data_IF_937022145027
#
_entry.id   IF_937022145027
#
_cell.length_a   1.000
_cell.length_b   1.000
_cell.length_c   1.000
_cell.angle_alpha   90.00
_cell.angle_beta   90.00
_cell.angle_gamma   90.00
#
_symmetry.space_group_name_H-M   'P 1'
#
loop_
_entity.id
_entity.type
_entity.pdbx_description
1 polymer ?
#
# COMPACT_ATOMS: atom_id res chain seq x y z
N UNK A 1 -23.73 -77.26 -28.57
CA UNK A 1 -23.66 -75.04 -29.00
C UNK A 1 -23.84 -74.45 -27.64
N UNK A 2 -24.79 -74.93 -26.63
CA UNK A 2 -25.52 -73.78 -25.47
C UNK A 2 -24.42 -73.90 -24.51
N UNK A 3 -23.04 -74.48 -24.10
CA UNK A 3 -22.11 -74.70 -22.56
C UNK A 3 -21.45 -73.43 -23.45
N UNK A 4 -21.09 -73.44 -24.53
CA UNK A 4 -19.40 -72.26 -25.05
C UNK A 4 -20.26 -71.22 -25.18
N UNK A 5 -21.72 -70.61 -24.99
CA UNK A 5 -22.37 -69.01 -24.97
C UNK A 5 -22.46 -69.29 -23.81
N UNK A 6 -22.87 -70.11 -22.58
CA UNK A 6 -22.92 -69.59 -21.34
C UNK A 6 -21.36 -69.35 -20.88
N UNK A 7 -20.57 -70.03 -20.88
CA UNK A 7 -19.46 -69.58 -20.46
C UNK A 7 -18.66 -68.13 -21.10
N UNK A 8 -18.85 -67.71 -22.09
CA UNK A 8 -18.58 -66.86 -22.82
C UNK A 8 -19.45 -65.65 -22.33
N UNK A 9 -21.11 -66.11 -22.35
CA UNK A 9 -21.56 -65.12 -21.24
C UNK A 9 -20.96 -64.86 -19.63
N UNK A 10 -20.60 -65.87 -18.86
CA UNK A 10 -20.19 -65.57 -17.65
C UNK A 10 -19.00 -65.06 -17.72
N UNK A 11 -17.87 -65.45 -18.52
CA UNK A 11 -16.36 -64.37 -18.46
C UNK A 11 -16.47 -63.19 -19.13
N UNK A 12 -17.70 -62.73 -19.95
CA UNK A 12 -18.22 -61.08 -20.13
C UNK A 12 -18.49 -60.41 -18.85
N UNK A 13 -19.49 -61.16 -18.14
CA UNK A 13 -19.79 -60.60 -16.94
C UNK A 13 -18.83 -59.93 -15.65
N UNK A 14 -17.54 -60.97 -15.59
CA UNK A 14 -16.30 -60.93 -14.66
C UNK A 14 -15.62 -59.93 -15.57
N UNK A 15 -15.58 -59.81 -16.86
CA UNK A 15 -14.33 -58.87 -17.63
C UNK A 15 -15.74 -57.39 -17.12
N UNK A 16 -16.51 -57.26 -17.01
CA UNK A 16 -17.24 -55.63 -16.38
C UNK A 16 -17.16 -55.44 -15.34
N UNK A 17 -16.84 -56.67 -14.17
CA UNK A 17 -17.08 -56.26 -12.97
C UNK A 17 -15.40 -56.06 -12.49
N UNK A 18 -14.34 -56.30 -13.24
CA UNK A 18 -12.67 -55.90 -12.83
C UNK A 18 -12.84 -54.55 -13.53
N UNK A 19 -13.29 -53.73 -13.84
CA UNK A 19 -13.10 -52.21 -14.50
C UNK A 19 -12.76 -51.51 -13.33
N UNK A 20 -11.66 -51.20 -13.01
CA UNK A 20 -11.01 -50.44 -12.24
C UNK A 20 -12.43 -49.09 -11.69
N UNK A 21 -13.12 -49.14 -10.48
CA UNK A 21 -14.04 -47.93 -10.47
C UNK A 21 -12.92 -47.39 -9.75
N UNK A 22 -12.66 -45.97 -10.92
CA UNK A 22 -11.61 -44.94 -10.35
C UNK A 22 -12.78 -44.18 -9.27
N UNK A 23 -12.83 -43.83 -8.01
CA UNK A 23 -13.50 -43.35 -7.34
C UNK A 23 -12.57 -41.88 -7.52
N UNK A 24 -13.14 -40.80 -7.98
CA UNK A 24 -12.83 -39.47 -7.73
C UNK A 24 -12.78 -39.10 -6.27
N UNK A 25 -11.42 -38.90 -6.26
CA UNK A 25 -11.21 -38.19 -4.95
C UNK A 25 -11.38 -36.86 -4.89
N UNK A 26 -12.38 -36.28 -4.18
CA UNK A 26 -12.93 -34.49 -3.73
C UNK A 26 -11.42 -34.73 -3.91
N UNK A 27 -10.93 -32.86 -4.87
CA UNK A 27 -10.42 -32.41 -4.52
C UNK A 27 -10.66 -31.03 -3.53
N UNK A 28 -9.76 -30.94 -2.15
CA UNK A 28 -10.51 -29.84 -1.48
C UNK A 28 -9.88 -28.44 -1.53
N UNK A 29 -9.94 -27.28 -2.05
CA UNK A 29 -9.28 -26.10 -1.96
C UNK A 29 -9.30 -25.93 -0.28
N UNK A 30 -7.79 -25.93 -0.01
CA UNK A 30 -7.14 -25.33 0.94
C UNK A 30 -6.19 -24.20 0.99
N UNK A 31 -6.36 -23.35 2.08
CA UNK A 31 -5.61 -22.20 1.81
C UNK A 31 -5.15 -22.02 3.39
N UNK A 32 -4.20 -22.20 3.72
CA UNK A 32 -3.63 -22.34 5.20
C UNK A 32 -2.34 -21.19 5.25
N UNK A 33 -2.07 -20.87 4.54
CA UNK A 33 -0.24 -19.93 5.01
C UNK A 33 -0.71 -18.64 4.09
N UNK A 34 -0.20 -17.53 4.95
CA UNK A 34 0.17 -16.14 4.30
C UNK A 34 -0.02 -16.07 2.56
N UNK A 35 1.52 -16.94 2.10
CA UNK A 35 1.34 -16.95 0.82
C UNK A 35 0.35 -17.58 0.40
N UNK A 36 -0.58 -18.60 0.33
CA UNK A 36 -1.34 -18.87 -0.66
C UNK A 36 -2.75 -18.35 -0.19
N UNK A 37 -2.70 -17.22 0.76
CA UNK A 37 -4.44 -16.13 0.84
C UNK A 37 -3.87 -14.94 -0.29
N UNK A 38 -2.18 -14.75 -0.22
CA UNK A 38 -2.05 -13.32 -0.83
C UNK A 38 -1.93 -13.76 -2.06
N UNK A 39 -2.11 -15.10 -2.88
CA UNK A 39 -2.58 -15.57 -4.32
C UNK A 39 -3.97 -15.16 -4.68
N UNK A 40 -4.61 -14.54 -4.01
CA UNK A 40 -6.27 -14.03 -4.21
C UNK A 40 -5.94 -12.26 -3.80
N UNK A 41 -7.39 -11.93 -4.38
CA UNK A 41 -7.70 -11.05 -3.81
C UNK A 41 -8.02 -10.56 -2.13
N UNK A 42 -7.20 -9.93 -1.41
CA UNK A 42 -7.36 -9.74 0.01
C UNK A 42 -8.32 -8.24 0.50
N UNK A 43 -9.41 -7.67 0.57
CA UNK A 43 -10.29 -6.84 0.68
C UNK A 43 -11.14 -6.98 2.20
N UNK A 44 -10.21 -5.46 3.02
CA UNK A 44 -11.12 -5.23 4.82
C UNK A 44 -10.08 -6.62 5.20
N UNK A 45 -9.33 -7.57 4.97
CA UNK A 45 -8.61 -8.28 6.11
C UNK A 45 -7.16 -8.46 6.02
N UNK A 46 -6.98 -8.70 7.41
CA UNK A 46 -5.23 -8.65 7.67
C UNK A 46 -5.28 -10.04 7.52
N UNK A 47 -3.54 -10.52 7.25
CA UNK A 47 -3.45 -11.73 6.85
C UNK A 47 -2.05 -12.04 7.87
N UNK A 48 -2.07 -12.42 8.73
CA UNK A 48 -0.62 -12.65 9.52
C UNK A 48 0.23 -13.85 9.09
N UNK A 49 1.77 -14.18 9.46
CA UNK A 49 2.52 -14.50 9.25
C UNK A 49 2.22 -16.01 9.28
N UNK A 50 1.24 -16.77 10.43
CA UNK A 50 1.09 -17.83 10.07
C UNK A 50 -0.46 -18.00 9.87
N UNK A 51 -0.86 -16.88 8.72
CA UNK A 51 -2.32 -17.19 8.06
C UNK A 51 -3.48 -16.97 8.80
N UNK A 52 -3.46 -16.45 10.14
CA UNK A 52 -4.80 -16.46 10.17
C UNK A 52 -5.23 -14.73 9.93
N UNK A 53 -6.63 -15.13 9.62
CA UNK A 53 -7.34 -14.05 9.29
C UNK A 53 -7.66 -12.61 10.19
N UNK A 54 -7.65 -11.95 10.24
CA UNK A 54 -8.42 -10.75 11.05
C UNK A 54 -8.95 -9.13 10.34
N UNK A 55 -10.18 -8.97 10.68
CA UNK A 55 -10.87 -7.71 10.12
C UNK A 55 -9.30 -6.68 10.10
N UNK A 56 -9.07 -5.86 8.98
CA UNK A 56 -8.35 -5.11 8.51
C UNK A 56 -9.31 -4.09 8.62
N UNK A 57 -8.59 -2.72 9.19
CA UNK A 57 -8.71 -1.29 8.98
C UNK A 57 -9.34 -1.29 7.69
N UNK A 58 -10.63 -0.10 7.94
CA UNK A 58 -11.40 -0.19 6.77
C UNK A 58 -10.32 1.30 5.71
N UNK A 59 -10.19 1.19 4.67
CA UNK A 59 -9.12 2.33 4.09
C UNK A 59 -10.03 2.41 2.63
N UNK A 60 -9.84 4.11 2.93
CA UNK A 60 -10.53 4.95 1.69
C UNK A 60 -9.05 5.57 0.87
N UNK A 61 -9.59 5.74 -0.25
CA UNK A 61 -8.23 6.21 -1.37
C UNK A 61 -8.74 7.90 -0.93
N UNK A 62 -7.56 8.51 -0.15
CA UNK A 62 -8.42 10.01 -0.54
C UNK A 62 -8.14 11.00 -1.32
N UNK A 63 -6.43 10.87 -1.81
CA UNK A 63 -6.03 11.16 -2.83
C UNK A 63 -4.81 10.71 -3.53
N UNK A 64 -4.57 10.45 -4.84
CA UNK A 64 -3.67 10.06 -5.40
C UNK A 64 -2.98 10.92 -6.09
N UNK A 65 -1.39 11.28 -5.71
CA UNK A 65 -0.81 12.11 -6.19
C UNK A 65 0.35 11.70 -7.38
N UNK A 66 0.28 12.27 -8.15
CA UNK A 66 1.62 12.11 -9.40
C UNK A 66 2.78 11.74 -8.80
N UNK A 67 3.26 11.60 -7.44
CA UNK A 67 4.57 11.48 -6.99
C UNK A 67 4.56 9.69 -6.82
N UNK A 68 5.60 9.47 -7.25
CA UNK A 68 6.42 7.68 -6.99
C UNK A 68 6.35 7.19 -5.88
N UNK A 69 6.76 8.38 -4.61
CA UNK A 69 6.84 7.88 -3.32
C UNK A 69 6.81 9.26 -2.47
N UNK A 70 6.29 8.99 -1.64
CA UNK A 70 5.62 9.66 -0.09
C UNK A 70 6.68 9.34 1.13
N UNK A 71 7.25 10.50 1.36
CA UNK A 71 8.40 10.19 2.47
C UNK A 71 7.95 11.10 4.05
N UNK A 72 6.83 11.75 3.67
CA UNK A 72 6.88 12.72 4.81
C UNK A 72 5.12 13.29 5.23
N UNK A 73 3.88 12.93 6.01
CA UNK A 73 3.24 13.24 5.91
C UNK A 73 2.85 14.19 7.40
N UNK A 74 2.02 15.44 7.02
CA UNK A 74 1.77 16.25 8.15
C UNK A 74 0.17 16.80 8.34
N UNK A 75 -0.63 16.73 9.61
CA UNK A 75 -1.24 16.89 9.77
C UNK A 75 -2.36 18.34 10.51
N UNK A 76 -2.89 19.13 10.09
CA UNK A 76 -2.46 20.44 10.50
C UNK A 76 -4.51 20.36 11.48
N UNK A 77 -4.47 21.05 11.88
CA UNK A 77 -5.82 21.09 13.08
C UNK A 77 -6.74 21.39 12.48
N UNK A 78 -6.72 21.97 11.25
CA UNK A 78 -7.91 22.04 10.34
C UNK A 78 -8.45 20.76 9.65
N UNK A 79 -7.70 19.60 9.20
CA UNK A 79 -7.71 18.63 9.04
C UNK A 79 -7.25 18.68 8.00
N UNK A 80 -6.65 19.57 7.09
CA UNK A 80 -5.37 19.58 6.08
C UNK A 80 -4.42 18.96 6.18
N UNK A 81 -4.08 18.00 5.00
CA UNK A 81 -2.88 17.10 5.27
C UNK A 81 -2.03 17.74 4.25
N UNK A 82 -0.70 17.79 4.19
CA UNK A 82 0.65 17.95 4.03
C UNK A 82 1.16 16.91 3.82
N UNK A 83 1.69 16.50 2.63
CA UNK A 83 2.53 15.18 1.79
C UNK A 83 3.87 15.54 1.25
N UNK A 84 5.11 15.66 2.20
CA UNK A 84 5.89 15.48 1.42
C UNK A 84 6.52 14.03 0.37
N UNK A 85 7.16 14.26 -1.18
CA UNK A 85 7.87 13.29 -1.69
C UNK A 85 8.81 13.30 -1.90
N UNK A 86 9.53 12.16 -2.50
CA UNK A 86 10.55 11.62 -3.06
C UNK A 86 10.59 11.75 -4.35
N UNK A 87 12.14 11.89 -4.50
CA UNK A 87 12.34 11.95 -6.46
C UNK A 87 11.92 13.29 -6.72
N UNK A 88 10.81 14.09 -6.20
CA UNK A 88 10.36 15.18 -7.26
C UNK A 88 10.66 16.37 -5.60
N UNK A 89 10.79 16.76 -4.41
CA UNK A 89 11.06 17.23 -3.89
C UNK A 89 9.67 18.10 -3.89
N UNK A 90 8.41 17.56 -3.90
CA UNK A 90 7.21 18.70 -4.06
C UNK A 90 6.61 18.40 -2.68
N UNK A 91 5.89 19.21 -2.23
CA UNK A 91 4.51 18.83 -1.45
C UNK A 91 3.42 19.43 -1.67
N UNK A 92 2.44 18.49 -1.36
CA UNK A 92 0.74 18.36 -1.73
C UNK A 92 0.32 18.85 -0.56
N UNK A 93 -0.65 19.55 -0.90
CA UNK A 93 -1.71 19.81 -0.20
C UNK A 93 -3.03 19.27 0.25
N UNK A 94 -3.86 18.38 0.98
CA UNK A 94 -4.93 17.77 0.45
C UNK A 94 -6.11 18.35 1.33
N UNK A 95 -7.30 19.23 0.93
CA UNK A 95 -7.80 19.68 1.82
C UNK A 95 -8.80 18.92 2.74
N UNK A 96 -9.23 18.63 3.94
CA UNK A 96 -11.05 17.90 4.75
C UNK A 96 -11.65 17.04 3.59
N UNK A 97 -11.61 17.97 2.26
CA UNK A 97 -12.32 16.96 1.25
C UNK A 97 -11.91 16.16 0.29
N UNK A 98 -10.84 16.24 0.73
CA UNK A 98 -9.60 14.86 -0.28
C UNK A 98 -9.35 15.96 -1.20
N UNK A 99 -9.64 17.17 -1.90
CA UNK A 99 -9.10 18.00 -3.03
C UNK A 99 -7.60 17.84 -2.35
N UNK A 100 -6.69 17.55 -3.42
CA UNK A 100 -5.34 17.61 -3.52
C UNK A 100 -4.93 18.76 -4.80
N UNK A 101 -3.43 19.25 -4.05
CA UNK A 101 -3.05 20.01 -5.36
C UNK A 101 -1.54 20.43 -4.41
N UNK A 102 -1.04 20.75 -5.62
CA UNK A 102 0.66 21.12 -5.70
C UNK A 102 0.74 22.02 -4.67
N UNK A 103 1.01 22.07 -3.34
CA UNK A 103 1.49 23.30 -2.74
C UNK A 103 2.86 23.91 -2.74
N UNK A 104 3.84 23.01 -2.70
CA UNK A 104 5.41 23.59 -2.92
C UNK A 104 5.83 22.22 -4.11
N UNK A 105 7.09 23.11 -4.61
CA UNK A 105 7.98 22.23 -5.68
C UNK A 105 9.46 23.28 -5.50
N UNK A 106 9.84 22.18 -4.82
CA UNK A 106 11.92 22.60 -4.09
C UNK A 106 12.30 22.38 -5.21
N UNK A 107 13.46 22.57 -5.63
CA UNK A 107 14.56 22.06 -6.67
C UNK A 107 15.52 21.22 -6.48
N UNK A 108 14.89 20.74 -4.97
CA UNK A 108 15.69 19.37 -4.16
C UNK A 108 15.25 17.88 -4.41
N UNK A 109 15.51 17.03 -4.39
CA UNK A 109 15.08 15.60 -4.89
C UNK A 109 13.71 14.94 -3.51
N UNK A 110 13.93 15.56 -2.55
CA UNK A 110 12.90 14.60 -1.76
C UNK A 110 12.43 16.05 -0.65
N UNK A 111 11.48 15.93 -0.12
CA UNK A 111 10.64 16.44 1.03
C UNK A 111 10.68 15.60 2.29
N UNK A 112 11.47 15.45 3.26
CA UNK A 112 11.82 14.38 4.04
C UNK A 112 10.80 14.87 5.18
N UNK A 113 10.89 16.05 6.12
CA UNK A 113 10.41 16.56 7.14
C UNK A 113 9.74 17.69 7.13
N UNK A 114 8.82 17.79 7.61
CA UNK A 114 7.45 18.71 7.99
C UNK A 114 7.02 19.18 8.90
N UNK A 115 7.43 20.40 9.33
CA UNK A 115 6.46 21.22 10.64
C UNK A 115 5.80 22.18 10.11
N UNK A 116 4.61 22.63 11.05
CA UNK A 116 3.66 23.60 10.60
C UNK A 116 4.72 24.84 11.06
N UNK A 117 4.72 26.40 10.27
CA UNK A 117 4.71 27.43 11.15
C UNK A 117 3.91 28.18 11.49
N UNK A 118 4.03 29.19 12.76
CA UNK A 118 3.56 30.00 13.72
C UNK A 118 2.46 30.65 13.10
N UNK A 119 2.62 30.84 11.72
CA UNK A 119 1.71 31.79 11.21
C UNK A 119 0.96 31.33 10.38
N UNK A 120 0.50 29.46 10.12
CA UNK A 120 -0.12 28.70 9.18
C UNK A 120 0.68 28.03 8.05
N UNK A 121 1.91 28.64 7.77
CA UNK A 121 2.77 27.82 6.79
C UNK A 121 3.17 26.90 6.80
N UNK A 122 4.42 26.24 6.02
CA UNK A 122 5.09 25.42 6.72
C UNK A 122 6.71 25.76 6.44
N UNK A 123 7.32 24.68 7.61
CA UNK A 123 9.17 24.59 7.27
C UNK A 123 8.77 23.01 6.52
N UNK A 124 9.90 22.99 5.35
CA UNK A 124 9.99 21.99 4.78
C UNK A 124 11.50 21.67 4.53
N UNK A 125 11.83 20.14 5.56
CA UNK A 125 13.08 19.83 4.97
C UNK A 125 13.68 18.86 4.01
N UNK A 126 14.55 19.50 3.38
CA UNK A 126 14.92 18.65 2.51
C UNK A 126 15.96 17.62 1.78
N UNK A 127 15.95 17.63 0.87
CA UNK A 127 17.72 16.30 0.75
C UNK A 127 17.39 16.67 -1.06
N UNK A 128 18.64 16.33 -1.35
CA UNK A 128 20.51 15.76 -0.96
C UNK A 128 20.99 17.19 -0.25
N UNK A 129 20.48 18.40 -0.61
CA UNK A 129 21.48 19.58 -0.09
C UNK A 129 21.09 19.94 1.29
N UNK A 130 20.34 19.51 2.23
CA UNK A 130 19.84 19.82 3.65
C UNK A 130 19.23 20.62 3.98
N UNK A 131 18.28 21.36 2.81
CA UNK A 131 17.61 22.92 2.95
C UNK A 131 16.54 23.15 4.21
N UNK A 132 16.23 23.79 4.42
CA UNK A 132 15.39 24.01 5.34
C UNK A 132 14.12 25.28 4.47
N UNK A 133 13.32 24.93 4.12
CA UNK A 133 12.46 26.35 2.96
C UNK A 133 11.05 26.74 4.48
N UNK A 134 11.26 28.01 4.24
CA UNK A 134 9.32 28.34 5.15
C UNK A 134 8.99 28.91 3.64
N UNK A 135 7.63 28.10 3.86
CA UNK A 135 6.80 28.16 2.52
C UNK A 135 5.51 28.91 3.58
N UNK A 136 4.60 29.78 2.51
CA UNK A 136 3.57 30.47 3.12
C UNK A 136 2.55 29.48 2.71
N UNK A 137 1.60 30.76 3.05
CA UNK A 137 0.12 29.74 2.95
C UNK A 137 -0.37 29.68 1.51
N UNK A 138 -0.16 30.52 1.24
CA UNK A 138 0.12 30.59 -0.70
C UNK A 138 1.05 29.60 -1.25
N UNK A 139 1.74 28.94 -0.72
CA UNK A 139 3.07 28.32 -1.63
C UNK A 139 4.08 28.95 -1.66
N UNK A 140 4.41 30.36 -1.46
CA UNK A 140 5.36 31.01 -1.90
C UNK A 140 6.79 30.47 -0.52
N UNK A 141 7.93 30.29 -1.21
CA UNK A 141 8.95 29.78 -0.06
C UNK A 141 10.07 30.37 -0.84
N UNK A 142 10.88 30.24 0.93
CA UNK A 142 12.25 31.13 0.89
C UNK A 142 13.17 29.89 1.21
N UNK A 143 14.16 29.77 1.28
CA UNK A 143 15.56 29.24 2.66
C UNK A 143 15.01 29.78 3.35
N UNK A 144 15.10 28.77 4.48
CA UNK A 144 15.45 29.53 5.52
C UNK A 144 16.44 29.26 6.20
N UNK A 145 16.60 27.72 6.18
CA UNK A 145 18.02 27.14 6.64
C UNK A 145 18.75 26.52 5.54
N UNK A 146 20.19 26.98 5.56
CA UNK A 146 21.02 26.21 4.19
C UNK A 146 22.16 25.54 5.15
N UNK A 147 22.02 24.49 5.75
CA UNK A 147 23.26 23.93 6.23
C UNK A 147 24.37 22.72 5.84
N UNK A 148 25.58 22.55 6.39
CA UNK A 148 25.99 21.38 5.90
C UNK A 148 25.44 19.86 5.89
N UNK A 149 24.80 19.74 6.24
CA UNK A 149 24.17 18.49 6.47
C UNK A 149 23.52 17.56 5.06
N UNK A 150 23.64 16.89 4.48
CA UNK A 150 23.02 16.55 3.43
C UNK A 150 21.40 16.10 3.45
N UNK A 151 20.87 15.44 4.94
CA UNK A 151 19.86 14.90 5.09
C UNK A 151 18.76 15.98 6.33
N UNK A 152 17.61 16.45 6.42
CA UNK A 152 16.58 16.88 7.08
C UNK A 152 15.71 15.76 7.50
N UNK A 153 16.52 15.36 8.51
CA UNK A 153 15.05 13.99 8.40
C UNK A 153 13.72 14.33 9.10
N UNK A 154 13.99 15.32 10.63
CA UNK A 154 12.90 15.77 11.33
C UNK A 154 12.99 17.01 11.62
N UNK A 155 11.46 17.73 11.61
CA UNK A 155 11.03 19.21 12.14
C UNK A 155 10.45 19.34 13.10
N UNK A 156 10.95 19.93 14.66
CA UNK A 156 9.58 20.32 14.73
C UNK A 156 9.53 21.56 15.68
N UNK A 157 8.40 22.82 15.29
CA UNK A 157 8.68 23.66 16.17
C UNK A 157 8.17 23.48 17.23
N UNK A 158 7.78 24.86 18.20
CA UNK A 158 7.51 24.90 19.67
C UNK A 158 6.44 26.32 19.70
N UNK A 159 5.15 26.29 20.20
CA UNK A 159 4.39 27.12 20.13
C UNK A 159 4.46 28.75 20.50
N UNK A 160 5.90 29.22 20.61
CA UNK A 160 6.17 30.42 21.07
C UNK A 160 6.42 31.28 19.82
#
# INVERSE_FOLDING_TARGET
MHIRLRVLAAAAVAAVTLLPLQASSPKFFQAATQNEFLKGDVENLSIDAHGQLTLGPVTDLVYETSAPFLWSMLAAADGTLFVGTGNEGKVFRIDPQGKGSLFFDSTELEAHALALAPNGGLYVGTSPDGRIYKVDRSGDAKPFFDGDDKYIWALATDAK
#
